data_IF_616902570187
#
_entry.id   IF_616902570187
#
_cell.length_a   1.000
_cell.length_b   1.000
_cell.length_c   1.000
_cell.angle_alpha   90.00
_cell.angle_beta   90.00
_cell.angle_gamma   90.00
#
_symmetry.space_group_name_H-M   'P 1'
#
loop_
_entity.id
_entity.type
_entity.pdbx_description
1 polymer ?
#
# COMPACT_ATOMS: atom_id res chain seq x y z
N UNK A 1 -40.37 7.08 -27.96
CA UNK A 1 -39.70 6.67 -26.71
C UNK A 1 -38.73 5.93 -26.83
N UNK A 2 -37.25 6.26 -26.60
CA UNK A 2 -35.81 5.70 -26.97
C UNK A 2 -35.71 5.64 -25.18
N UNK A 3 -35.73 4.47 -24.88
CA UNK A 3 -35.07 3.71 -23.71
C UNK A 3 -34.08 2.77 -23.92
N UNK A 4 -32.87 3.49 -24.30
CA UNK A 4 -31.57 2.75 -24.85
C UNK A 4 -30.53 3.58 -24.37
N UNK A 5 -29.89 3.41 -23.44
CA UNK A 5 -28.75 4.00 -23.24
C UNK A 5 -28.15 3.97 -22.21
N UNK A 6 -28.87 3.03 -20.80
CA UNK A 6 -28.38 3.44 -19.23
C UNK A 6 -27.55 1.78 -19.33
N UNK A 7 -26.33 1.49 -20.43
CA UNK A 7 -25.97 0.40 -19.86
C UNK A 7 -24.27 1.16 -19.30
N UNK A 8 -24.23 0.86 -17.94
CA UNK A 8 -23.04 1.31 -17.59
C UNK A 8 -21.93 0.71 -18.31
N UNK A 9 -20.84 1.73 -18.09
CA UNK A 9 -19.66 1.29 -19.37
C UNK A 9 -18.75 0.02 -18.47
N UNK A 10 -18.82 -1.14 -18.40
CA UNK A 10 -18.37 -2.49 -18.07
C UNK A 10 -17.25 -2.60 -19.33
N UNK A 11 -17.15 -1.53 -20.12
CA UNK A 11 -16.04 -2.04 -21.32
C UNK A 11 -14.59 -1.05 -20.73
N UNK A 12 -13.81 -2.36 -19.96
CA UNK A 12 -12.71 -1.52 -19.29
C UNK A 12 -11.88 -3.04 -18.70
N UNK A 13 -12.63 -4.14 -18.41
CA UNK A 13 -11.59 -5.74 -18.48
C UNK A 13 -10.91 -5.81 -19.61
N UNK A 14 -10.28 -5.53 -20.45
CA UNK A 14 -9.73 -5.85 -21.54
C UNK A 14 -8.51 -6.77 -21.39
N UNK A 15 -8.95 -7.89 -22.56
CA UNK A 15 -8.22 -8.90 -22.58
C UNK A 15 -6.99 -9.29 -21.89
N UNK A 16 -6.13 -8.44 -21.70
CA UNK A 16 -4.43 -8.04 -21.17
C UNK A 16 -4.99 -7.78 -19.78
N UNK A 17 -6.09 -7.81 -18.97
CA UNK A 17 -5.72 -8.01 -17.38
C UNK A 17 -6.29 -9.46 -17.24
N UNK A 18 -6.61 -10.80 -17.62
CA UNK A 18 -6.57 -12.03 -17.31
C UNK A 18 -5.40 -11.97 -16.26
N UNK A 19 -4.19 -12.03 -17.15
CA UNK A 19 -3.09 -11.97 -16.10
C UNK A 19 -2.97 -11.48 -15.09
N UNK A 20 -3.20 -9.87 -14.80
CA UNK A 20 -3.37 -9.41 -13.74
C UNK A 20 -4.39 -9.84 -12.82
N UNK A 21 -5.56 -9.90 -13.50
CA UNK A 21 -6.64 -10.53 -12.61
C UNK A 21 -6.50 -12.22 -11.78
N UNK A 22 -4.90 -12.80 -12.52
CA UNK A 22 -4.40 -14.12 -11.63
C UNK A 22 -3.03 -13.45 -10.82
N UNK A 23 -2.58 -12.34 -10.71
CA UNK A 23 -1.65 -11.89 -9.41
C UNK A 23 -2.16 -11.85 -8.46
N UNK A 24 -1.51 -12.20 -7.82
CA UNK A 24 -1.71 -12.50 -5.99
C UNK A 24 -1.47 -10.88 -5.48
N UNK A 25 -2.54 -10.58 -4.53
CA UNK A 25 -2.68 -9.43 -3.96
C UNK A 25 -2.47 -9.67 -2.42
N UNK A 26 -1.25 -8.31 -1.90
CA UNK A 26 -1.58 -8.71 -0.34
C UNK A 26 -2.11 -7.42 -0.19
N UNK A 27 -2.67 -7.80 1.33
CA UNK A 27 -3.37 -6.64 1.91
C UNK A 27 -2.35 -6.56 3.38
N UNK A 28 -2.22 -5.31 3.53
CA UNK A 28 -1.57 -4.79 4.56
C UNK A 28 -2.02 -4.04 5.66
N UNK A 29 -2.33 -4.00 6.47
CA UNK A 29 -3.56 -3.78 7.81
C UNK A 29 -2.70 -2.19 8.42
N UNK A 30 -3.73 -1.32 8.67
CA UNK A 30 -3.28 -0.20 9.57
C UNK A 30 -2.66 -0.76 11.15
N UNK A 31 -1.80 -0.12 12.18
CA UNK A 31 -1.99 0.44 13.33
C UNK A 31 -3.20 -0.15 14.15
N UNK A 32 -4.24 0.30 13.84
CA UNK A 32 -5.77 -0.30 14.66
C UNK A 32 -6.20 -0.88 13.14
N UNK A 33 -6.60 -2.69 14.15
CA UNK A 33 -7.25 -3.42 13.18
C UNK A 33 -8.10 -3.64 12.88
N UNK A 34 -8.14 -2.86 11.45
CA UNK A 34 -9.69 -2.59 10.70
C UNK A 34 -9.83 -3.52 9.87
N UNK A 35 -10.41 -4.96 10.52
CA UNK A 35 -10.58 -6.28 9.35
C UNK A 35 -11.75 -5.89 8.45
N UNK A 36 -12.56 -4.90 8.89
CA UNK A 36 -13.85 -5.46 8.15
C UNK A 36 -13.38 -4.45 6.94
N UNK A 37 -12.64 -3.62 7.06
CA UNK A 37 -12.43 -2.94 5.37
C UNK A 37 -11.83 -3.86 4.34
N UNK A 38 -11.00 -4.58 4.94
CA UNK A 38 -10.24 -5.62 4.27
C UNK A 38 -11.16 -7.07 4.11
N UNK A 39 -12.00 -7.19 4.88
CA UNK A 39 -13.38 -8.31 4.57
C UNK A 39 -14.31 -7.56 3.43
N UNK A 40 -14.31 -6.47 3.91
CA UNK A 40 -14.70 -5.64 1.92
C UNK A 40 -14.50 -5.75 0.84
N UNK A 41 -12.81 -5.30 1.11
CA UNK A 41 -12.08 -5.14 0.00
C UNK A 41 -11.98 -6.05 -0.93
N UNK A 42 -11.80 -7.30 0.28
CA UNK A 42 -10.97 -8.74 -0.63
C UNK A 42 -12.56 -9.40 -0.49
N UNK A 43 -14.07 -9.27 -0.55
CA UNK A 43 -15.18 -9.60 -0.71
C UNK A 43 -15.21 -8.97 -2.63
N UNK A 44 -14.78 -7.49 -2.01
CA UNK A 44 -15.22 -6.81 -3.74
C UNK A 44 -14.27 -7.33 -4.43
N UNK A 45 -12.91 -7.19 -4.32
CA UNK A 45 -11.77 -8.07 -5.33
C UNK A 45 -12.13 -9.24 -5.70
N UNK A 46 -12.46 -9.83 -5.14
CA UNK A 46 -12.99 -11.54 -5.61
C UNK A 46 -13.98 -11.54 -6.45
N UNK A 47 -15.64 -10.58 -6.15
CA UNK A 47 -16.12 -10.09 -7.38
C UNK A 47 -15.74 -9.75 -8.30
N UNK A 48 -14.38 -9.64 -8.58
CA UNK A 48 -14.08 -8.80 -9.57
C UNK A 48 -13.09 -9.39 -10.84
N UNK A 49 -13.11 -10.97 -10.06
CA UNK A 49 -12.22 -11.75 -10.66
C UNK A 49 -10.95 -12.09 -10.04
N UNK A 50 -10.47 -11.32 -9.19
CA UNK A 50 -9.46 -11.45 -8.51
C UNK A 50 -9.46 -12.72 -7.17
N UNK A 51 -8.97 -13.63 -8.01
CA UNK A 51 -8.82 -15.16 -6.71
C UNK A 51 -7.96 -15.10 -6.38
N UNK A 52 -7.03 -14.33 -6.26
CA UNK A 52 -5.21 -14.53 -5.16
C UNK A 52 -5.60 -13.29 -4.44
N UNK A 53 -6.05 -13.00 -3.20
CA UNK A 53 -5.84 -11.96 -2.29
C UNK A 53 -5.80 -12.61 -0.83
N UNK A 54 -4.77 -12.37 -0.48
CA UNK A 54 -4.04 -12.95 0.98
C UNK A 54 -4.02 -11.87 1.65
N UNK A 55 -4.12 -11.56 3.13
CA UNK A 55 -3.65 -11.00 4.06
C UNK A 55 -2.75 -11.18 4.83
N UNK A 56 -1.54 -10.44 5.46
CA UNK A 56 -0.81 -10.76 6.31
C UNK A 56 -0.97 -10.52 7.64
N UNK A 57 -0.73 -10.96 8.41
CA UNK A 57 -0.60 -10.78 10.17
C UNK A 57 0.55 -9.85 10.95
N UNK A 58 0.84 -9.09 10.52
CA UNK A 58 2.25 -8.21 11.32
C UNK A 58 1.62 -7.97 12.36
N UNK A 59 2.21 -8.07 13.18
CA UNK A 59 2.52 -7.63 15.38
C UNK A 59 1.70 -5.98 15.06
N UNK A 60 1.00 -5.84 15.28
CA UNK A 60 0.63 -4.23 15.33
C UNK A 60 1.66 -3.45 16.31
N UNK A 61 2.30 -4.43 17.54
CA UNK A 61 3.09 -3.63 18.35
C UNK A 61 4.60 -4.11 17.91
N UNK A 62 4.28 -4.57 16.38
CA UNK A 62 5.96 -3.96 15.88
C UNK A 62 6.32 -2.34 16.10
N UNK A 63 7.62 -1.97 17.09
CA UNK A 63 7.45 -0.63 17.18
C UNK A 63 8.51 0.05 16.60
N UNK A 64 8.64 -0.96 15.45
CA UNK A 64 9.61 -0.09 14.10
C UNK A 64 9.52 -0.83 12.60
N UNK A 65 9.21 0.11 12.55
CA UNK A 65 8.81 0.38 10.41
C UNK A 65 9.68 -0.66 9.85
N UNK A 66 10.79 -0.02 10.20
CA UNK A 66 12.06 -0.59 9.00
C UNK A 66 11.99 -2.40 9.70
N UNK A 67 12.07 -2.77 10.75
CA UNK A 67 11.66 -4.35 11.21
C UNK A 67 10.44 -5.40 10.82
N UNK A 68 9.52 -4.50 10.88
CA UNK A 68 8.08 -4.98 9.82
C UNK A 68 8.03 -4.91 8.56
N UNK A 69 9.25 -4.04 7.92
CA UNK A 69 9.68 -3.93 6.39
C UNK A 69 9.91 -5.44 6.10
N UNK A 70 11.08 -5.76 6.73
CA UNK A 70 12.23 -7.01 6.79
C UNK A 70 11.18 -8.27 6.62
N UNK A 71 9.93 -8.17 8.02
CA UNK A 71 9.42 -9.23 8.12
C UNK A 71 8.18 -9.33 6.89
N UNK A 72 8.17 -8.19 6.36
CA UNK A 72 7.28 -8.19 4.90
C UNK A 72 7.77 -8.73 3.87
N UNK A 73 9.25 -8.52 3.62
CA UNK A 73 10.11 -9.29 2.89
C UNK A 73 9.89 -10.31 2.93
N UNK A 74 10.45 -11.17 3.98
CA UNK A 74 10.24 -12.51 3.82
C UNK A 74 8.70 -13.26 3.84
N UNK A 75 7.81 -12.58 3.94
CA UNK A 75 6.25 -12.73 3.79
C UNK A 75 6.02 -12.87 2.50
N UNK A 76 6.77 -11.78 1.41
CA UNK A 76 6.49 -12.11 0.12
C UNK A 76 7.49 -12.59 -0.46
N UNK A 77 8.34 -13.32 -0.06
CA UNK A 77 9.16 -14.06 -0.68
C UNK A 77 8.60 -15.47 -0.34
N UNK A 78 7.97 -15.85 0.66
CA UNK A 78 7.29 -17.34 0.87
C UNK A 78 5.88 -16.93 -0.20
N UNK A 79 5.47 -15.74 -0.31
CA UNK A 79 4.06 -15.77 -1.47
C UNK A 79 4.40 -15.96 -2.70
N UNK A 80 5.58 -15.21 -3.15
CA UNK A 80 6.22 -15.96 -4.24
C UNK A 80 6.62 -16.96 -4.03
N UNK A 81 6.94 -17.83 -3.95
CA UNK A 81 7.55 -19.15 -3.49
C UNK A 81 6.19 -20.22 -3.81
N UNK A 82 5.46 -20.03 -3.57
CA UNK A 82 4.07 -20.62 -3.14
C UNK A 82 2.98 -20.29 -4.32
N UNK A 83 3.20 -19.53 -5.11
CA UNK A 83 1.88 -19.18 -6.34
C UNK A 83 3.07 -19.38 -7.20
N UNK A 84 3.95 -19.00 -7.16
CA UNK A 84 4.82 -19.54 -8.78
C UNK A 84 4.72 -17.75 -9.47
N UNK A 85 4.60 -16.85 -8.93
CA UNK A 85 4.74 -15.47 -9.41
C UNK A 85 5.71 -14.54 -8.89
N UNK A 86 6.53 -14.29 -9.69
CA UNK A 86 8.00 -13.53 -9.12
C UNK A 86 7.07 -11.82 -8.71
N UNK A 87 6.26 -11.68 -9.44
CA UNK A 87 5.94 -10.10 -8.70
C UNK A 87 3.96 -10.30 -8.43
N UNK A 88 4.13 -9.31 -7.06
CA UNK A 88 3.02 -9.45 -6.80
C UNK A 88 2.08 -8.04 -6.86
N UNK A 89 0.84 -7.53 -6.13
CA UNK A 89 0.46 -6.31 -5.74
C UNK A 89 0.48 -6.52 -4.49
N UNK A 90 0.57 -5.05 -3.81
CA UNK A 90 0.26 -5.48 -2.49
C UNK A 90 -0.27 -3.71 -2.28
N UNK A 91 -1.60 -3.70 -1.49
CA UNK A 91 -2.59 -3.02 -0.91
C UNK A 91 -1.91 -2.49 0.67
N UNK A 92 -1.61 -1.52 0.28
CA UNK A 92 -1.40 -0.79 2.19
C UNK A 92 -2.45 0.11 2.62
N UNK A 93 -2.74 -0.13 3.87
CA UNK A 93 -3.79 0.60 4.36
C UNK A 93 -2.97 1.50 5.76
N UNK A 94 -2.95 2.97 5.72
CA UNK A 94 -2.38 3.56 6.89
C UNK A 94 -0.73 3.45 6.94
N UNK A 95 -0.41 2.51 8.75
CA UNK A 95 0.91 2.25 8.66
C UNK A 95 1.59 1.00 7.46
N UNK A 96 0.61 -0.28 7.10
CA UNK A 96 0.81 -0.85 6.62
C UNK A 96 1.44 -0.38 4.54
N UNK A 97 0.87 0.94 4.26
CA UNK A 97 0.99 1.50 3.08
C UNK A 97 2.71 1.95 2.93
N UNK A 98 2.72 2.79 4.38
CA UNK A 98 4.26 2.98 5.08
C UNK A 98 5.24 1.95 5.02
N UNK A 99 4.87 0.97 5.57
CA UNK A 99 5.72 -0.11 5.55
C UNK A 99 6.30 -0.72 4.65
N UNK A 100 5.26 -0.85 3.27
CA UNK A 100 5.12 -1.19 2.29
C UNK A 100 6.10 -0.49 1.17
N UNK A 101 6.03 1.00 1.35
CA UNK A 101 6.82 1.70 0.52
C UNK A 101 8.72 1.24 0.81
N UNK A 102 8.70 1.15 2.36
CA UNK A 102 9.84 1.11 3.02
C UNK A 102 10.73 0.08 2.42
N UNK A 103 9.35 -1.41 2.30
CA UNK A 103 10.40 -2.07 2.11
C UNK A 103 10.57 -2.24 0.16
N UNK A 104 9.74 -1.51 -0.85
CA UNK A 104 9.73 -1.18 -2.19
C UNK A 104 11.54 -0.27 -2.06
N UNK A 105 11.37 0.64 -1.32
CA UNK A 105 12.05 1.56 -1.82
C UNK A 105 13.67 1.35 -1.17
N UNK A 106 13.60 0.66 -0.16
CA UNK A 106 14.90 0.64 1.04
C UNK A 106 15.48 -0.96 0.93
N UNK A 107 14.77 -1.49 0.92
CA UNK A 107 14.88 -3.26 0.99
C UNK A 107 14.87 -4.22 -0.76
N UNK A 108 14.61 -3.92 -1.48
CA UNK A 108 15.16 -4.02 -3.15
C UNK A 108 13.58 -4.49 -3.31
N UNK A 109 12.51 -3.81 -2.97
CA UNK A 109 11.02 -4.88 -2.85
C UNK A 109 9.92 -4.14 -4.77
N UNK A 110 11.09 -3.62 -4.67
CA UNK A 110 10.49 -3.14 -6.63
C UNK A 110 10.90 -4.07 -7.17
N UNK A 111 11.94 -5.32 -6.94
CA UNK A 111 11.41 -6.55 -7.73
C UNK A 111 10.49 -7.07 -7.82
N UNK A 112 9.89 -7.44 -6.59
CA UNK A 112 8.66 -8.12 -6.30
C UNK A 112 7.62 -7.78 -6.07
N UNK A 113 7.25 -6.13 -5.66
CA UNK A 113 6.24 -5.60 -6.23
C UNK A 113 6.30 -4.70 -7.44
N UNK A 114 4.72 -5.11 -8.40
CA UNK A 114 4.20 -4.78 -9.28
C UNK A 114 3.30 -2.90 -9.26
N UNK A 115 2.66 -3.39 -7.99
CA UNK A 115 1.97 -2.03 -8.12
C UNK A 115 1.67 -1.74 -6.24
N UNK A 116 2.14 -0.92 -5.67
CA UNK A 116 1.55 -0.50 -4.23
C UNK A 116 0.43 0.32 -4.27
N UNK A 117 -0.52 0.04 -3.96
CA UNK A 117 -1.31 1.13 -3.72
C UNK A 117 -1.47 1.32 -2.21
N UNK A 118 -1.74 2.70 -1.57
CA UNK A 118 -1.86 2.85 -0.50
C UNK A 118 -2.84 3.64 -0.58
N UNK A 119 -3.46 3.56 0.95
CA UNK A 119 -5.13 3.87 1.11
C UNK A 119 -4.80 4.61 2.93
N UNK A 120 -5.12 5.86 2.73
CA UNK A 120 -4.46 6.94 4.12
C UNK A 120 -2.94 6.46 4.71
N UNK A 121 -2.08 6.53 3.99
CA UNK A 121 -0.86 6.16 4.27
C UNK A 121 -0.58 7.86 4.69
N UNK A 122 0.46 8.04 5.88
CA UNK A 122 1.00 8.91 6.30
C UNK A 122 2.46 9.24 5.34
N UNK A 123 2.57 9.55 4.32
CA UNK A 123 3.71 9.09 3.32
C UNK A 123 4.84 10.47 3.64
N UNK A 124 4.52 11.97 4.60
CA UNK A 124 5.39 12.88 4.69
C UNK A 124 5.67 12.22 6.16
N UNK A 125 4.54 11.79 7.27
CA UNK A 125 4.09 11.67 8.57
C UNK A 125 3.11 12.22 8.92
N UNK A 126 2.36 12.15 10.15
CA UNK A 126 1.48 13.09 10.80
C UNK A 126 1.61 14.14 12.16
N UNK A 127 1.66 15.25 12.00
CA UNK A 127 1.70 15.94 13.21
C UNK A 127 0.58 15.27 14.43
N UNK A 128 -0.28 14.57 14.61
CA UNK A 128 -0.59 13.51 15.62
C UNK A 128 0.22 12.41 16.41
N UNK A 129 1.14 12.15 15.29
CA UNK A 129 2.33 11.32 15.83
C UNK A 129 2.98 12.20 17.24
N UNK A 130 3.39 13.26 17.60
CA UNK A 130 3.42 13.69 18.50
C UNK A 130 3.29 13.56 19.66
N UNK A 131 1.90 13.29 19.61
CA UNK A 131 1.41 12.72 21.17
C UNK A 131 1.24 11.56 20.90
N UNK A 132 1.89 10.80 20.22
CA UNK A 132 2.12 9.11 21.17
C UNK A 132 3.67 9.29 21.34
N UNK A 133 3.97 9.09 22.86
CA UNK A 133 4.84 8.64 23.51
C UNK A 133 6.11 7.27 23.37
N UNK A 134 5.28 6.59 22.23
CA UNK A 134 5.83 5.20 21.68
C UNK A 134 6.77 5.51 20.52
N UNK A 135 7.45 4.57 20.68
CA UNK A 135 9.12 4.38 19.37
C UNK A 135 8.16 4.60 18.05
N UNK A 136 7.27 3.69 17.52
CA UNK A 136 6.58 4.01 16.10
C UNK A 136 5.83 5.25 15.99
N UNK A 137 5.56 6.20 17.16
CA UNK A 137 5.00 7.50 17.20
C UNK A 137 5.84 8.43 16.46
N UNK A 138 7.27 8.53 17.37
CA UNK A 138 8.91 8.98 17.05
C UNK A 138 9.09 8.95 15.42
N UNK A 139 8.83 7.63 15.36
CA UNK A 139 8.94 6.97 13.61
C UNK A 139 7.91 7.62 13.15
N UNK A 140 6.58 8.10 12.96
CA UNK A 140 5.62 8.98 12.52
C UNK A 140 5.75 10.27 12.08
N UNK A 141 6.63 10.88 13.01
CA UNK A 141 6.95 12.57 12.55
C UNK A 141 7.17 12.69 11.54
N UNK A 142 6.88 13.88 11.20
CA UNK A 142 7.47 14.16 9.38
C UNK A 142 9.02 14.57 9.62
N UNK A 143 9.40 14.88 10.85
CA UNK A 143 10.75 15.09 10.66
C UNK A 143 11.46 13.67 11.41
N UNK A 144 11.56 12.95 11.43
CA UNK A 144 11.57 11.59 12.17
C UNK A 144 13.32 10.81 11.03
N UNK A 145 13.85 10.17 10.82
CA UNK A 145 15.01 9.52 10.47
C UNK A 145 14.48 8.43 9.16
N UNK A 146 13.21 8.20 9.41
CA UNK A 146 12.57 7.27 8.46
C UNK A 146 12.27 8.40 7.29
N UNK A 147 11.54 9.38 7.34
CA UNK A 147 10.85 10.46 6.28
C UNK A 147 12.51 10.55 5.53
N UNK A 148 13.46 10.95 6.27
CA UNK A 148 14.49 11.20 5.63
C UNK A 148 15.13 10.01 4.43
N UNK A 149 15.22 8.84 5.09
CA UNK A 149 15.72 7.52 4.41
C UNK A 149 14.54 7.60 2.90
N UNK A 150 13.23 7.76 2.66
CA UNK A 150 12.46 7.35 2.53
C UNK A 150 12.19 8.92 1.34
N UNK A 151 12.89 9.73 1.75
CA UNK A 151 13.35 10.66 0.42
C UNK A 151 14.29 11.10 -0.09
N UNK A 152 15.17 10.05 0.85
CA UNK A 152 16.77 9.51 -0.22
C UNK A 152 16.38 8.88 -1.65
N UNK A 153 17.49 9.40 -2.87
CA UNK A 153 17.10 8.75 -4.17
C UNK A 153 16.38 7.80 -4.21
N UNK A 154 15.88 6.88 -4.99
CA UNK A 154 15.55 5.66 -5.58
C UNK A 154 15.37 5.52 -6.73
N UNK A 155 16.66 5.40 -8.13
CA UNK A 155 16.69 5.32 -9.25
C UNK A 155 16.16 4.25 -9.53
N UNK A 156 15.23 4.35 -10.66
CA UNK A 156 15.19 2.81 -11.55
C UNK A 156 14.29 2.04 -10.71
N UNK A 157 13.21 2.49 -9.93
CA UNK A 157 12.40 1.86 -9.25
C UNK A 157 11.18 1.97 -9.91
N UNK A 158 10.91 0.19 -10.06
CA UNK A 158 9.99 -0.19 -10.98
C UNK A 158 8.90 -0.79 -10.74
N UNK A 159 8.42 -0.49 -9.51
CA UNK A 159 6.57 -0.66 -9.03
C UNK A 159 6.20 0.66 -9.06
N UNK A 160 5.05 0.38 -9.57
CA UNK A 160 3.97 1.60 -10.14
C UNK A 160 3.68 1.82 -8.63
N UNK A 161 3.44 2.97 -7.62
CA UNK A 161 2.67 3.73 -6.45
C UNK A 161 1.19 4.45 -7.29
N UNK A 162 0.13 4.13 -6.31
CA UNK A 162 -1.38 4.72 -6.16
C UNK A 162 -2.03 5.06 -5.04
N UNK A 163 -1.85 6.19 -4.63
CA UNK A 163 -1.50 6.98 -3.36
C UNK A 163 -3.23 7.35 -3.33
N UNK A 164 -4.08 6.55 -2.34
CA UNK A 164 -5.28 7.22 -2.31
C UNK A 164 -5.30 8.06 -0.88
N UNK A 165 -5.75 9.26 -0.67
CA UNK A 165 -5.43 9.88 0.12
C UNK A 165 -7.16 11.02 0.47
N UNK A 166 -7.14 11.81 1.39
CA UNK A 166 -8.66 12.46 1.59
C UNK A 166 -8.64 13.74 1.97
N UNK A 167 -8.83 14.65 1.58
CA UNK A 167 -8.82 16.22 2.60
C UNK A 167 -9.76 16.12 3.75
N UNK A 168 -10.72 15.04 4.28
CA UNK A 168 -11.02 14.59 5.42
C UNK A 168 -10.68 13.86 6.38
N UNK A 169 -9.34 13.56 5.86
CA UNK A 169 -8.37 12.18 7.02
C UNK A 169 -8.51 13.24 8.18
N UNK A 170 -8.72 12.65 9.05
CA UNK A 170 -8.35 12.92 10.64
C UNK A 170 -7.42 12.32 11.17
N UNK A 171 -6.38 11.49 11.02
CA UNK A 171 -5.34 11.13 11.25
C UNK A 171 -3.97 11.59 10.67
N UNK A 172 -4.15 11.69 9.57
CA UNK A 172 -3.06 12.05 8.57
C UNK A 172 -3.17 13.64 8.25
N UNK A 173 -2.06 14.12 9.46
CA UNK A 173 -2.18 15.86 9.83
C UNK A 173 -0.62 16.25 9.15
N UNK A 174 -0.84 17.39 8.39
CA UNK A 174 -1.94 18.08 7.53
C UNK A 174 -2.32 16.57 6.46
N UNK A 175 -3.30 16.87 5.91
CA UNK A 175 -4.00 15.80 4.40
C UNK A 175 -3.08 15.74 3.69
N UNK A 176 -2.53 16.55 3.37
CA UNK A 176 -1.53 16.56 1.87
C UNK A 176 -0.36 15.28 2.33
N UNK A 177 -0.14 15.24 3.83
CA UNK A 177 1.12 13.95 4.16
C UNK A 177 0.75 13.08 3.25
N UNK A 178 -0.68 12.73 3.55
CA UNK A 178 -1.26 11.71 2.60
C UNK A 178 -0.70 11.62 0.84
N UNK A 179 -0.39 12.14 0.15
CA UNK A 179 0.13 12.27 -0.99
C UNK A 179 1.68 11.62 -1.08
N UNK A 180 1.72 10.84 -2.18
CA UNK A 180 3.37 10.22 -2.65
C UNK A 180 3.54 11.41 -3.98
N UNK A 181 4.47 12.47 -3.23
CA UNK A 181 5.58 13.16 -3.89
C UNK A 181 6.79 12.61 -3.90
N UNK A 182 7.48 11.98 -4.87
CA UNK A 182 8.94 11.63 -4.82
C UNK A 182 9.41 11.64 -6.69
N UNK A 183 10.75 12.02 -6.80
CA UNK A 183 10.99 12.70 -8.22
C UNK A 183 11.00 10.97 -8.65
N UNK A 184 11.60 9.76 -8.13
CA UNK A 184 12.19 8.54 -8.87
C UNK A 184 11.07 7.66 -8.54
N UNK A 185 9.98 8.19 -8.10
CA UNK A 185 8.31 7.05 -8.12
C UNK A 185 7.78 7.21 -9.53
N UNK A 186 7.42 6.31 -9.87
CA UNK A 186 6.18 6.28 -10.76
C UNK A 186 4.81 6.21 -9.75
N UNK A 187 4.66 7.56 -9.09
CA UNK A 187 3.47 7.48 -8.56
C UNK A 187 2.28 8.46 -8.76
N UNK A 188 0.80 7.87 -9.04
CA UNK A 188 -0.54 8.69 -8.66
C UNK A 188 -0.62 9.31 -7.63
N UNK A 189 -1.46 10.46 -7.61
CA UNK A 189 -2.18 10.46 -6.28
C UNK A 189 -3.80 10.79 -6.82
N UNK A 190 -4.80 9.89 -6.20
CA UNK A 190 -6.03 9.72 -6.34
C UNK A 190 -7.35 10.44 -4.54
#
# INVERSE_FOLDING_TARGET
>A
YHLGDLAPHQRGLVLGDIEAAGTPILLLHGMIDNRMIFAVLRRRLRRRGFGRVFTINYSPITNDIRAAARDLSGAIEELVARTGYERIHVVGHSLGGLIARYYVQRLGGDERVHTLVTLGTPHEGSLLAYGLPVRLGHQLRPSSELYAELAAPAPGCRTRFVAYYSDLDQVVIPHTHGRLDHPDLPARNV
#
